data_IF_366959441131
#
_entry.id   IF_366959441131
#
_cell.length_a   1.000
_cell.length_b   1.000
_cell.length_c   1.000
_cell.angle_alpha   90.00
_cell.angle_beta   90.00
_cell.angle_gamma   90.00
#
_symmetry.space_group_name_H-M   'P 1'
#
loop_
_entity.id
_entity.type
_entity.pdbx_description
1 polymer ?
#
# COMPACT_ATOMS: atom_id res chain seq x y z
N UNK A 1 19.95 -18.45 9.13
CA UNK A 1 19.33 -17.66 8.95
C UNK A 1 17.92 -17.05 9.50
N UNK A 2 18.40 -16.48 10.67
CA UNK A 2 17.43 -16.16 11.76
C UNK A 2 16.22 -15.49 11.56
N UNK A 3 15.13 -15.36 11.71
CA UNK A 3 13.79 -14.76 11.66
C UNK A 3 13.45 -13.43 11.78
N UNK A 4 14.58 -12.66 12.30
CA UNK A 4 15.21 -11.44 12.29
C UNK A 4 15.85 -10.92 11.15
N UNK A 5 15.59 -11.69 9.76
CA UNK A 5 16.59 -11.21 8.67
C UNK A 5 15.86 -9.75 8.15
N UNK A 6 16.40 -9.14 8.84
CA UNK A 6 16.30 -7.60 8.42
C UNK A 6 15.14 -7.16 8.72
N UNK A 7 14.55 -6.55 9.36
CA UNK A 7 13.47 -5.34 9.92
C UNK A 7 13.24 -4.28 9.20
N UNK A 8 14.83 -3.79 8.73
CA UNK A 8 14.93 -3.08 8.01
C UNK A 8 14.76 -2.85 6.59
N UNK A 9 14.70 -4.15 5.99
CA UNK A 9 14.61 -4.67 4.77
C UNK A 9 13.21 -5.12 4.74
N UNK A 10 12.39 -5.71 5.86
CA UNK A 10 10.67 -5.50 5.96
C UNK A 10 10.10 -4.27 5.72
N UNK A 11 10.82 -3.11 6.25
CA UNK A 11 10.21 -1.91 6.20
C UNK A 11 10.63 -1.25 5.30
N UNK A 12 11.45 -1.22 4.61
CA UNK A 12 12.22 -0.61 3.11
C UNK A 12 10.99 -1.57 2.16
N UNK A 13 10.74 -2.56 2.05
CA UNK A 13 9.90 -3.35 1.23
C UNK A 13 8.45 -2.80 1.74
N UNK A 14 8.07 -2.63 2.45
CA UNK A 14 6.77 -2.11 3.00
C UNK A 14 6.32 -0.79 2.54
N UNK A 15 7.27 -0.15 2.58
CA UNK A 15 7.53 1.39 2.15
C UNK A 15 7.30 1.73 0.43
N UNK A 16 8.00 0.95 -0.24
CA UNK A 16 7.98 0.20 -1.86
C UNK A 16 6.48 0.14 -2.09
N UNK A 17 6.38 -1.21 -1.43
CA UNK A 17 5.25 -1.55 -2.14
C UNK A 17 3.66 -0.58 -1.58
N UNK A 18 3.64 -0.15 -0.40
CA UNK A 18 2.82 1.46 -0.08
C UNK A 18 2.53 2.48 -1.47
N UNK A 19 3.62 2.57 -1.86
CA UNK A 19 4.11 3.87 -2.92
C UNK A 19 3.68 3.44 -3.94
N UNK A 20 3.77 2.28 -4.42
CA UNK A 20 3.34 1.52 -5.25
C UNK A 20 1.56 1.18 -5.36
N UNK A 21 1.08 0.88 -4.63
CA UNK A 21 -0.18 0.78 -4.26
C UNK A 21 -0.69 2.29 -4.53
N UNK A 22 -0.18 3.14 -3.95
CA UNK A 22 -0.86 4.69 -3.92
C UNK A 22 -0.56 4.99 -5.31
N UNK A 23 0.37 4.81 -5.96
CA UNK A 23 0.44 5.14 -7.57
C UNK A 23 -0.76 4.34 -8.43
N UNK A 24 -0.60 2.91 -7.90
CA UNK A 24 -2.04 2.08 -8.75
C UNK A 24 -3.13 2.92 -8.42
N UNK A 25 -3.46 3.28 -7.04
CA UNK A 25 -4.77 4.32 -6.68
C UNK A 25 -5.12 5.02 -7.72
N UNK A 26 -3.99 5.79 -7.88
CA UNK A 26 -4.18 7.45 -8.79
C UNK A 26 -4.12 7.16 -10.24
N UNK A 27 -3.73 6.23 -10.56
CA UNK A 27 -3.95 5.75 -11.88
C UNK A 27 -5.45 5.25 -12.50
N UNK A 28 -6.54 4.39 -11.21
CA UNK A 28 -7.29 3.95 -11.46
C UNK A 28 -8.23 5.52 -11.28
N UNK A 29 -7.94 6.22 -11.07
CA UNK A 29 -8.58 7.45 -10.49
C UNK A 29 -8.19 8.43 -11.77
N UNK A 30 -6.92 8.27 -12.76
CA UNK A 30 -7.18 8.80 -13.77
C UNK A 30 -8.05 7.88 -15.03
N UNK A 31 -7.86 6.74 -14.65
CA UNK A 31 -9.21 5.61 -15.61
C UNK A 31 -10.23 6.15 -15.54
N UNK A 32 -10.75 6.31 -14.12
CA UNK A 32 -12.14 7.05 -13.49
C UNK A 32 -12.90 7.83 -14.59
N UNK A 33 -12.28 8.90 -14.72
CA UNK A 33 -12.05 10.42 -15.03
C UNK A 33 -12.25 10.12 -17.00
N UNK A 34 -11.73 9.26 -17.02
CA UNK A 34 -11.49 8.86 -18.91
C UNK A 34 -12.93 7.91 -19.29
N UNK A 35 -13.02 6.87 -18.39
CA UNK A 35 -14.62 6.28 -18.51
C UNK A 35 -15.57 6.57 -17.96
N UNK A 36 -16.28 7.81 -17.96
CA UNK A 36 -17.31 9.16 -17.13
C UNK A 36 -18.63 8.09 -17.63
N UNK A 37 -18.50 7.98 -18.50
CA UNK A 37 -19.82 7.81 -19.26
C UNK A 37 -20.05 6.64 -19.56
N UNK A 38 -19.20 5.50 -19.12
CA UNK A 38 -19.39 4.14 -19.16
C UNK A 38 -19.52 3.53 -17.89
N UNK A 39 -20.75 3.17 -17.60
CA UNK A 39 -21.07 2.38 -15.81
C UNK A 39 -20.04 0.99 -15.77
N UNK A 40 -20.69 0.05 -16.55
CA UNK A 40 -19.77 -0.77 -16.30
C UNK A 40 -18.12 -0.94 -15.80
N UNK A 41 -17.59 -0.01 -16.91
CA UNK A 41 -15.89 -0.23 -16.62
C UNK A 41 -16.07 1.27 -14.76
N UNK A 42 -16.79 1.70 -15.03
CA UNK A 42 -16.91 2.42 -13.70
C UNK A 42 -17.16 1.91 -11.89
N UNK A 43 -17.90 0.81 -12.34
CA UNK A 43 -18.07 -0.30 -11.18
C UNK A 43 -16.92 -1.12 -11.16
N UNK A 44 -16.05 -2.04 -12.00
CA UNK A 44 -14.94 -2.49 -12.37
C UNK A 44 -13.86 -1.77 -11.36
N UNK A 45 -13.63 -0.62 -12.07
CA UNK A 45 -12.66 0.09 -11.12
C UNK A 45 -12.91 0.96 -9.79
N UNK A 46 -14.36 1.30 -9.31
CA UNK A 46 -14.91 1.15 -8.11
C UNK A 46 -14.09 -0.13 -7.11
N UNK A 47 -14.58 -1.21 -7.32
CA UNK A 47 -14.16 -2.64 -6.99
C UNK A 47 -12.47 -2.66 -6.92
N UNK A 48 -11.57 -2.28 -7.94
CA UNK A 48 -10.65 -2.43 -7.90
C UNK A 48 -10.42 -1.24 -6.78
N UNK A 49 -10.26 -0.21 -6.91
CA UNK A 49 -10.27 0.79 -5.84
C UNK A 49 -10.30 1.15 -4.47
N UNK A 50 -11.38 0.23 -4.14
CA UNK A 50 -11.88 -0.68 -2.74
C UNK A 50 -11.23 -1.41 -2.54
N UNK A 51 -10.20 -2.17 -3.32
CA UNK A 51 -9.23 -3.76 -2.67
C UNK A 51 -7.74 -2.47 -2.69
N UNK A 52 -7.43 -1.91 -3.50
CA UNK A 52 -6.23 -0.90 -3.59
C UNK A 52 -5.93 -0.35 -2.36
N UNK A 53 -7.43 0.43 -1.46
CA UNK A 53 -7.23 1.36 -1.02
C UNK A 53 -6.92 0.30 0.67
N UNK A 54 -7.79 -0.92 0.48
CA UNK A 54 -8.01 -1.84 1.59
C UNK A 54 -6.29 -2.60 1.86
N UNK A 55 -5.55 -2.94 0.23
CA UNK A 55 -4.02 -3.03 0.53
C UNK A 55 -3.12 -1.65 1.00
N UNK A 56 -3.67 -0.60 0.69
CA UNK A 56 -2.88 0.89 1.11
C UNK A 56 -2.97 0.65 2.73
N UNK A 57 -3.96 0.38 3.13
CA UNK A 57 -4.04 0.25 4.83
C UNK A 57 -3.09 -0.54 5.99
N UNK A 58 -3.36 -1.53 4.81
CA UNK A 58 -2.66 -2.84 5.34
C UNK A 58 -1.42 -2.41 5.13
N UNK A 59 -0.55 -1.90 4.14
CA UNK A 59 0.86 -1.81 4.14
C UNK A 59 1.30 -0.40 5.29
N UNK A 60 0.42 0.52 5.54
CA UNK A 60 0.71 1.64 6.46
C UNK A 60 0.39 1.22 7.48
N UNK A 61 -0.18 0.32 8.12
CA UNK A 61 -0.49 -0.38 9.18
C UNK A 61 0.59 -1.26 9.78
N UNK A 62 1.25 -2.05 8.98
CA UNK A 62 2.33 -2.36 9.05
C UNK A 62 3.97 -2.14 9.20
N UNK A 63 3.65 -0.55 8.16
CA UNK A 63 4.88 0.03 8.38
C UNK A 63 5.18 0.78 9.74
N UNK A 64 3.89 1.14 10.41
CA UNK A 64 3.94 1.65 11.51
C UNK A 64 4.50 0.50 12.91
N UNK A 65 4.09 -0.68 12.75
CA UNK A 65 4.06 -1.47 13.52
C UNK A 65 6.10 -1.54 13.18
N UNK A 66 6.52 -1.69 11.79
CA UNK A 66 7.60 -1.71 12.06
C UNK A 66 8.91 -0.72 12.40
N UNK A 67 8.31 0.76 12.34
CA UNK A 67 8.68 1.76 12.88
C UNK A 67 8.75 1.91 14.26
N UNK A 68 7.49 1.48 14.70
CA UNK A 68 8.02 1.39 16.14
C UNK A 68 8.67 0.65 16.61
N UNK A 69 9.33 -0.82 16.25
CA UNK A 69 10.29 -2.08 16.60
C UNK A 69 11.40 -1.39 16.10
N UNK A 70 11.62 -1.17 15.19
CA UNK A 70 12.86 0.11 14.75
C UNK A 70 13.55 0.84 16.06
N UNK A 71 12.78 1.88 16.25
CA UNK A 71 12.88 2.87 17.37
C UNK A 71 12.93 1.68 19.09
N UNK A 72 12.40 1.07 18.83
CA UNK A 72 13.12 0.04 20.19
C UNK A 72 14.24 -0.62 20.01
N UNK A 73 14.47 -0.87 19.07
CA UNK A 73 15.87 -1.57 18.58
C UNK A 73 16.62 -0.30 18.70
N UNK A 74 16.48 0.85 18.05
CA UNK A 74 17.67 1.41 18.13
C UNK A 74 17.73 2.10 19.29
N UNK A 75 16.79 1.77 20.50
CA UNK A 75 17.20 2.44 22.21
C UNK A 75 17.82 1.39 22.88
N UNK A 76 17.92 0.65 22.91
CA UNK A 76 18.51 -1.00 23.08
C UNK A 76 19.97 -1.05 23.03
#
# INVERSE_FOLDING_TARGET
>A
MSPARNLKYRYLKTKMALNQTVQSILDINRKRRVFREDSSRQEELAEELKVLNAVAENHAMRLRTYEQRLQQDDRA
#
